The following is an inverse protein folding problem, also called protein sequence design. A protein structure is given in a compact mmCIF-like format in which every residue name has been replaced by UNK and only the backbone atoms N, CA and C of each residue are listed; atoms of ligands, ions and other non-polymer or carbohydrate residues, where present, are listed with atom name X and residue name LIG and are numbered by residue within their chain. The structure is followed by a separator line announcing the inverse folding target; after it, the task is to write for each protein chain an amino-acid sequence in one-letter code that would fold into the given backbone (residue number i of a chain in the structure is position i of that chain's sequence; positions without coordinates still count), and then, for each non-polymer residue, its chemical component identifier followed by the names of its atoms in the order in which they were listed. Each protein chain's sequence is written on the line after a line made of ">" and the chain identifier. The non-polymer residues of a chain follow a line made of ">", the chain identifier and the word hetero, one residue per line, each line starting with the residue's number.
data_IF_211700240784
#
_entry.id   IF_211700240784
#
_cell.length_a   1.000
_cell.length_b   1.000
_cell.length_c   1.000
_cell.angle_alpha   90.00
_cell.angle_beta   90.00
_cell.angle_gamma   90.00
#
_symmetry.space_group_name_H-M   'P 1'
#
loop_
_entity.id
_entity.type
_entity.pdbx_description
1 polymer ?
#
# COMPACT_ATOMS: atom_id res chain seq x y z
N UNK A 1 -70.60 -11.43 -8.59
CA UNK A 1 -70.77 -9.92 -9.39
C UNK A 1 -70.85 -8.78 -7.64
N UNK A 2 -69.76 -7.92 -8.01
CA UNK A 2 -69.84 -6.76 -6.60
C UNK A 2 -70.51 -5.62 -7.47
N UNK A 3 -71.58 -5.64 -6.91
CA UNK A 3 -72.70 -4.64 -6.91
C UNK A 3 -72.26 -3.38 -5.66
N UNK A 4 -71.44 -2.60 -6.00
CA UNK A 4 -71.01 -1.11 -5.36
C UNK A 4 -70.26 -0.34 -6.72
N UNK A 5 -70.35 -0.06 -8.07
CA UNK A 5 -69.74 0.70 -8.69
C UNK A 5 -69.46 1.82 -8.05
N UNK A 6 -69.08 2.26 -6.61
CA UNK A 6 -69.22 3.36 -6.18
C UNK A 6 -67.73 4.48 -6.82
N UNK A 7 -68.49 4.80 -8.05
CA UNK A 7 -67.67 5.60 -8.62
C UNK A 7 -66.90 7.31 -7.91
N UNK A 8 -66.85 6.98 -6.49
CA UNK A 8 -66.46 8.21 -5.55
C UNK A 8 -65.25 8.00 -5.38
N UNK A 9 -64.30 7.71 -6.06
CA UNK A 9 -63.07 7.59 -5.98
C UNK A 9 -62.23 7.94 -6.69
N UNK A 10 -61.34 9.21 -6.67
CA UNK A 10 -60.40 9.86 -8.09
C UNK A 10 -59.54 8.95 -8.31
N UNK A 11 -58.86 8.89 -9.38
CA UNK A 11 -57.56 7.82 -10.01
C UNK A 11 -55.91 8.06 -8.92
N UNK A 12 -56.78 9.63 -8.24
CA UNK A 12 -55.31 10.60 -7.26
C UNK A 12 -55.55 9.15 -5.59
N UNK A 13 -56.26 8.82 -5.68
CA UNK A 13 -56.92 7.69 -4.40
C UNK A 13 -56.51 6.42 -4.84
N UNK A 14 -56.79 5.85 -6.33
CA UNK A 14 -56.65 4.53 -6.84
C UNK A 14 -55.22 4.18 -7.07
N UNK A 15 -54.29 5.48 -8.10
CA UNK A 15 -53.11 5.33 -8.20
C UNK A 15 -52.27 5.81 -7.66
N UNK A 16 -52.15 6.74 -6.80
CA UNK A 16 -51.28 7.90 -6.10
C UNK A 16 -50.22 7.87 -7.11
N UNK A 17 -50.47 8.70 -8.44
CA UNK A 17 -49.35 9.06 -9.77
C UNK A 17 -48.48 9.68 -9.15
N UNK A 18 -48.41 10.85 -8.35
CA UNK A 18 -47.72 11.39 -8.11
C UNK A 18 -46.54 11.32 -7.48
N UNK A 19 -45.18 11.73 -7.83
CA UNK A 19 -43.94 11.40 -7.02
C UNK A 19 -43.17 12.72 -6.49
N UNK A 20 -42.13 12.42 -5.92
CA UNK A 20 -41.70 13.19 -4.89
C UNK A 20 -42.66 14.41 -4.07
N UNK A 21 -43.30 13.47 -3.37
CA UNK A 21 -44.18 14.50 -2.71
C UNK A 21 -44.90 15.71 -3.61
N UNK A 22 -45.65 15.38 -4.87
CA UNK A 22 -46.17 16.51 -5.74
C UNK A 22 -47.59 16.20 -5.38
N UNK A 23 -48.74 16.95 -5.02
CA UNK A 23 -50.36 17.60 -4.84
C UNK A 23 -50.88 16.60 -6.07
N UNK A 24 -51.64 15.40 -6.19
CA UNK A 24 -52.35 14.93 -6.68
C UNK A 24 -53.83 15.56 -6.86
N UNK A 25 -54.41 16.40 -8.00
CA UNK A 25 -55.55 16.79 -8.29
C UNK A 25 -56.01 15.87 -9.62
N UNK A 26 -57.40 15.58 -9.29
CA UNK A 26 -57.61 14.18 -9.85
C UNK A 26 -59.34 13.89 -9.84
N UNK A 27 -59.79 13.65 -10.76
CA UNK A 27 -60.91 12.80 -11.25
C UNK A 27 -61.14 11.61 -11.38
N UNK A 28 -62.10 10.94 -11.62
CA UNK A 28 -61.99 9.23 -11.84
C UNK A 28 -61.47 8.93 -12.86
N UNK A 29 -61.50 9.75 -14.07
CA UNK A 29 -60.89 9.72 -15.34
C UNK A 29 -59.83 10.50 -15.74
N UNK A 30 -59.11 11.55 -15.10
CA UNK A 30 -58.21 12.23 -15.13
C UNK A 30 -57.42 12.21 -14.15
N UNK A 31 -55.70 12.41 -13.86
CA UNK A 31 -55.33 13.28 -12.70
C UNK A 31 -54.50 14.26 -13.33
N UNK A 32 -53.81 15.45 -12.56
CA UNK A 32 -52.82 16.49 -12.83
C UNK A 32 -51.88 16.49 -11.34
N UNK A 33 -50.78 16.96 -11.53
CA UNK A 33 -49.41 16.56 -10.57
C UNK A 33 -49.06 17.81 -10.53
N UNK A 34 -49.78 18.91 -9.11
CA UNK A 34 -48.62 19.96 -8.89
C UNK A 34 -47.62 19.36 -8.33
N UNK A 35 -46.06 19.88 -9.01
CA UNK A 35 -45.11 19.25 -8.65
C UNK A 35 -44.32 20.81 -7.86
N UNK A 36 -43.61 20.01 -6.89
CA UNK A 36 -43.07 20.82 -5.75
C UNK A 36 -41.73 21.46 -6.74
N UNK A 37 -41.15 23.03 -5.93
CA UNK A 37 -40.00 23.28 -6.48
C UNK A 37 -38.89 22.76 -6.86
N UNK A 38 -38.57 22.37 -7.68
CA UNK A 38 -37.34 21.69 -8.13
C UNK A 38 -37.53 20.21 -9.14
N UNK A 39 -39.14 19.48 -8.95
CA UNK A 39 -39.46 18.40 -9.60
C UNK A 39 -40.40 19.28 -10.98
N UNK A 40 -40.43 18.42 -12.37
CA UNK A 40 -41.31 18.58 -12.88
C UNK A 40 -41.54 17.01 -13.86
N UNK A 41 -42.44 16.82 -15.15
CA UNK A 41 -42.81 15.79 -15.57
C UNK A 41 -44.49 15.27 -15.21
N UNK A 42 -45.43 14.66 -16.03
CA UNK A 42 -46.65 14.84 -15.70
C UNK A 42 -46.71 13.91 -14.12
N UNK A 43 -46.12 13.56 -13.90
CA UNK A 43 -46.44 12.33 -12.42
C UNK A 43 -44.97 13.67 -11.31
N UNK A 44 -44.25 14.09 -11.99
CA UNK A 44 -43.52 15.07 -11.35
C UNK A 44 -41.96 14.10 -10.58
N UNK A 45 -41.95 13.33 -11.91
CA UNK A 45 -41.02 12.09 -11.59
C UNK A 45 -39.21 12.90 -12.07
N UNK A 46 -39.27 13.54 -12.48
CA UNK A 46 -38.20 14.66 -12.81
C UNK A 46 -37.52 15.06 -12.02
N UNK A 47 -36.66 15.33 -11.09
CA UNK A 47 -35.87 16.07 -10.27
C UNK A 47 -34.46 16.62 -11.08
N UNK A 48 -35.03 17.74 -11.11
CA UNK A 48 -34.24 19.08 -11.73
C UNK A 48 -33.10 19.52 -10.64
N UNK A 49 -33.49 19.60 -9.46
CA UNK A 49 -33.18 20.39 -8.48
C UNK A 49 -31.14 20.30 -8.80
N UNK A 50 -30.35 21.33 -8.51
CA UNK A 50 -28.98 21.17 -8.50
C UNK A 50 -28.39 20.50 -7.83
N UNK A 51 -28.83 20.21 -6.91
CA UNK A 51 -28.29 19.87 -5.09
C UNK A 51 -28.96 18.91 -4.84
N UNK A 52 -28.74 17.44 -5.43
CA UNK A 52 -29.06 16.47 -5.26
C UNK A 52 -28.24 15.53 -3.91
N UNK A 53 -28.96 14.11 -3.43
CA UNK A 53 -28.32 13.70 -2.29
C UNK A 53 -27.17 13.19 -3.33
N UNK A 54 -25.61 12.97 -3.13
CA UNK A 54 -24.91 12.43 -3.37
C UNK A 54 -23.98 13.48 -4.70
N UNK A 55 -24.47 15.24 -4.83
CA UNK A 55 -23.58 16.20 -5.94
C UNK A 55 -22.54 16.00 -5.51
N UNK A 56 -22.22 16.22 -3.94
CA UNK A 56 -21.25 16.82 -3.40
C UNK A 56 -21.12 15.05 -2.70
N UNK A 57 -20.13 14.79 -2.91
CA UNK A 57 -19.03 13.86 -2.92
C UNK A 57 -18.31 13.78 -1.16
N UNK A 58 -18.03 13.50 -0.62
CA UNK A 58 -16.99 13.01 0.75
C UNK A 58 -17.25 14.43 1.89
N UNK A 59 -18.46 14.37 2.41
CA UNK A 59 -19.12 15.47 3.19
C UNK A 59 -18.69 16.81 2.75
N UNK A 60 -18.81 17.25 1.58
CA UNK A 60 -19.16 18.36 0.98
C UNK A 60 -20.47 18.79 0.64
N UNK A 61 -20.54 20.44 1.27
CA UNK A 61 -21.55 21.16 0.62
C UNK A 61 -22.07 21.73 -0.28
N UNK A 62 -23.04 21.22 -0.90
CA UNK A 62 -23.19 21.83 -1.48
C UNK A 62 -24.11 23.19 -2.10
N UNK A 63 -24.02 23.99 -2.88
CA UNK A 63 -24.44 25.64 -3.04
C UNK A 63 -25.20 25.07 -4.22
N UNK A 64 -26.90 25.37 -4.50
CA UNK A 64 -27.13 26.31 -5.55
C UNK A 64 -27.26 27.46 -5.69
N UNK A 65 -26.62 27.60 -7.50
CA UNK A 65 -26.38 29.08 -7.60
C UNK A 65 -27.46 29.04 -8.59
N UNK A 66 -28.13 28.33 -9.36
CA UNK A 66 -29.47 28.71 -10.29
C UNK A 66 -30.06 27.16 -10.26
N UNK A 67 -31.02 27.43 -11.26
CA UNK A 67 -32.30 26.44 -11.38
C UNK A 67 -31.71 25.11 -11.76
N UNK A 68 -30.00 25.23 -12.35
CA UNK A 68 -29.71 24.01 -13.09
C UNK A 68 -28.10 24.16 -12.38
N UNK A 69 -27.68 25.06 -11.99
CA UNK A 69 -26.38 25.30 -11.90
C UNK A 69 -25.83 25.21 -10.18
N UNK A 70 -24.96 24.14 -9.49
CA UNK A 70 -24.66 24.18 -8.03
C UNK A 70 -23.05 24.48 -8.66
N UNK A 71 -22.31 24.71 -7.02
CA UNK A 71 -21.22 24.45 -6.73
C UNK A 71 -20.74 23.91 -5.43
N UNK A 72 -19.82 23.33 -5.27
CA UNK A 72 -20.02 22.13 -4.56
C UNK A 72 -18.89 22.81 -3.46
N UNK A 73 -18.77 23.16 -2.40
CA UNK A 73 -17.76 23.36 -1.34
C UNK A 73 -17.23 22.65 -0.30
N UNK A 74 -15.86 21.93 -1.08
CA UNK A 74 -15.01 20.81 -0.50
C UNK A 74 -14.68 21.23 0.88
N UNK A 75 -14.67 19.84 1.80
CA UNK A 75 -13.94 19.75 3.02
C UNK A 75 -12.52 20.31 2.71
N UNK A 76 -11.76 20.42 3.61
CA UNK A 76 -9.96 20.47 3.57
C UNK A 76 -9.61 19.46 2.95
N UNK A 77 -8.53 18.71 1.74
CA UNK A 77 -8.06 17.85 1.71
C UNK A 77 -8.73 16.85 0.71
N UNK A 78 -10.01 17.93 0.00
CA UNK A 78 -11.14 17.67 -1.22
C UNK A 78 -10.58 18.50 -2.51
N UNK A 79 -10.90 17.99 -3.74
CA UNK A 79 -11.10 18.57 -4.50
C UNK A 79 -11.89 18.40 -5.52
N UNK A 80 -12.19 18.87 -6.92
CA UNK A 80 -13.11 18.46 -8.08
C UNK A 80 -14.21 18.94 -7.99
N UNK A 81 -14.84 19.02 -8.92
CA UNK A 81 -16.36 19.51 -9.51
C UNK A 81 -17.44 18.83 -7.92
N UNK A 82 -17.17 17.69 -7.92
CA UNK A 82 -18.31 16.62 -6.92
C UNK A 82 -17.26 16.57 -5.37
N UNK A 83 -16.49 17.92 -5.14
CA UNK A 83 -15.23 16.86 -3.95
C UNK A 83 -14.75 15.67 -4.17
N UNK A 84 -14.24 15.07 -5.60
CA UNK A 84 -14.58 13.43 -5.39
C UNK A 84 -12.92 13.18 -5.67
N UNK A 85 -11.92 14.09 -5.47
CA UNK A 85 -10.67 13.76 -5.54
C UNK A 85 -9.67 14.62 -4.33
N UNK A 86 -9.07 13.70 -3.48
CA UNK A 86 -8.09 14.63 -2.77
C UNK A 86 -7.11 15.34 -3.56
N UNK A 87 -7.03 16.47 -2.71
CA UNK A 87 -6.03 17.55 -2.87
C UNK A 87 -4.54 17.10 -2.90
N UNK A 88 -3.71 17.44 -4.60
CA UNK A 88 -2.60 16.95 -4.75
C UNK A 88 -1.70 17.26 -4.40
N UNK A 89 -1.00 17.19 -3.18
CA UNK A 89 0.10 18.07 -2.31
C UNK A 89 1.67 17.99 -2.97
N UNK A 90 1.63 16.91 -3.75
CA UNK A 90 2.61 16.67 -4.59
C UNK A 90 2.91 17.23 -6.17
N UNK A 91 2.26 17.97 -6.53
CA UNK A 91 2.59 19.10 -7.43
C UNK A 91 3.54 20.28 -6.86
N UNK A 92 3.30 20.32 -5.84
CA UNK A 92 4.37 21.53 -5.23
C UNK A 92 4.98 21.32 -4.38
N UNK A 93 5.13 19.53 -4.12
CA UNK A 93 6.50 19.18 -2.91
C UNK A 93 6.93 17.74 -3.47
N UNK A 94 8.69 17.90 -3.59
CA UNK A 94 9.28 16.77 -4.61
C UNK A 94 9.88 16.16 -3.62
N UNK A 95 10.04 14.98 -3.41
CA UNK A 95 10.55 14.01 -2.71
C UNK A 95 12.00 14.28 -3.30
N UNK A 96 13.32 14.03 -2.91
CA UNK A 96 14.42 14.18 -2.84
C UNK A 96 14.76 12.72 -3.29
N UNK A 97 16.35 12.42 -4.09
CA UNK A 97 16.99 11.49 -4.29
C UNK A 97 15.99 10.46 -4.52
N UNK A 98 14.92 10.42 -5.82
CA UNK A 98 14.43 9.73 -6.92
C UNK A 98 13.32 9.47 -6.06
N UNK A 99 12.78 9.83 -4.88
CA UNK A 99 11.84 9.44 -4.03
C UNK A 99 10.37 9.26 -4.68
N UNK A 100 9.84 8.80 -4.69
CA UNK A 100 8.16 8.67 -4.87
C UNK A 100 6.81 9.19 -3.66
N UNK A 101 6.52 10.63 -4.56
CA UNK A 101 5.17 10.89 -3.93
C UNK A 101 4.17 10.83 -3.47
N UNK A 102 3.48 10.44 -2.75
CA UNK A 102 2.40 9.62 -2.47
C UNK A 102 1.32 11.11 -1.80
N UNK A 103 -0.17 11.43 -2.67
CA UNK A 103 -0.80 12.50 -2.10
C UNK A 103 -1.46 11.80 -0.90
N UNK A 104 -1.76 12.30 0.34
CA UNK A 104 -2.79 12.04 1.41
C UNK A 104 -3.59 13.30 1.51
N UNK A 105 -4.65 12.84 2.58
CA UNK A 105 -6.09 13.98 2.74
C UNK A 105 -5.49 15.19 2.80
N UNK A 106 -4.45 15.45 3.69
CA UNK A 106 -4.40 16.84 4.04
C UNK A 106 -2.80 16.74 3.92
N UNK A 107 -2.02 16.37 3.54
CA UNK A 107 -0.41 15.79 3.38
C UNK A 107 0.09 15.51 2.15
N UNK A 108 1.55 14.92 1.85
CA UNK A 108 1.89 13.98 1.12
C UNK A 108 2.67 12.99 1.53
N UNK A 109 3.52 12.16 1.51
CA UNK A 109 4.63 11.27 1.97
C UNK A 109 5.37 11.14 0.93
N UNK A 110 6.53 10.77 1.42
CA UNK A 110 7.62 9.89 0.49
C UNK A 110 8.15 8.64 0.48
N UNK A 111 8.30 7.73 -0.49
CA UNK A 111 8.23 6.27 -0.68
C UNK A 111 10.12 6.99 -1.18
N UNK A 112 10.90 6.14 -0.12
CA UNK A 112 12.47 6.67 -0.54
C UNK A 112 12.93 5.02 -1.28
N UNK A 113 13.54 5.49 -1.90
CA UNK A 113 14.04 4.60 -3.03
C UNK A 113 15.20 3.37 -2.43
N UNK A 114 14.34 2.34 -1.87
CA UNK A 114 15.32 1.41 -1.41
C UNK A 114 15.33 1.71 0.31
N UNK A 115 16.62 1.04 0.55
CA UNK A 115 17.02 1.28 1.74
C UNK A 115 18.36 2.01 1.76
N UNK A 116 18.58 2.82 0.79
CA UNK A 116 19.86 3.68 0.45
C UNK A 116 19.29 5.18 1.33
N UNK A 117 18.23 5.62 0.99
CA UNK A 117 17.41 7.03 1.79
C UNK A 117 16.70 6.71 2.67
N UNK A 118 16.65 7.82 3.84
CA UNK A 118 15.34 7.93 4.74
C UNK A 118 15.13 9.44 5.01
N UNK A 119 14.17 9.82 5.59
CA UNK A 119 13.60 10.93 6.26
C UNK A 119 12.19 10.97 5.57
N UNK A 120 11.66 12.04 5.92
CA UNK A 120 10.29 12.86 5.41
C UNK A 120 10.48 13.15 4.05
N UNK A 121 11.38 13.65 3.49
CA UNK A 121 12.00 13.75 2.11
C UNK A 121 12.79 12.98 1.31
N UNK A 122 12.94 11.94 2.21
CA UNK A 122 14.41 11.22 1.69
C UNK A 122 15.25 11.72 1.68
N UNK A 123 15.50 12.95 2.76
CA UNK A 123 16.89 13.74 2.80
C UNK A 123 18.01 13.27 3.47
N UNK A 124 17.97 12.16 3.78
CA UNK A 124 18.95 11.06 4.81
C UNK A 124 19.48 10.44 3.86
N UNK A 125 20.55 10.07 3.35
CA UNK A 125 21.41 8.67 3.06
C UNK A 125 21.86 8.07 4.04
N UNK A 126 21.08 6.66 3.92
CA UNK A 126 20.86 5.73 4.75
C UNK A 126 22.70 4.96 5.02
N UNK A 127 23.86 5.05 5.98
CA UNK A 127 24.61 4.35 5.81
C UNK A 127 24.60 2.81 5.62
N UNK A 128 23.73 2.52 6.48
CA UNK A 128 23.23 1.19 7.01
C UNK A 128 23.43 -0.25 5.28
N UNK A 129 23.47 0.24 4.18
CA UNK A 129 23.65 -0.59 3.11
C UNK A 129 25.44 -0.68 2.92
N UNK A 130 26.25 0.79 3.05
CA UNK A 130 27.49 1.17 3.13
C UNK A 130 28.22 -0.20 3.98
N UNK A 131 27.28 0.39 4.92
CA UNK A 131 28.29 -0.66 6.28
C UNK A 131 28.35 -1.99 6.30
N UNK A 132 27.07 -2.35 5.94
CA UNK A 132 26.79 -4.15 5.24
C UNK A 132 27.44 -4.70 4.12
N UNK A 133 27.36 -3.87 3.27
CA UNK A 133 28.44 -4.00 2.27
C UNK A 133 29.68 -4.10 2.09
N UNK A 134 30.43 -3.29 3.09
CA UNK A 134 31.79 -3.13 3.52
C UNK A 134 32.21 -4.63 4.40
N UNK A 135 31.02 -4.37 5.21
CA UNK A 135 31.48 -5.68 6.45
C UNK A 135 31.16 -6.96 5.58
N UNK A 136 30.78 -7.43 4.63
CA UNK A 136 29.99 -8.14 4.15
C UNK A 136 31.45 -8.96 2.60
N UNK A 137 31.97 -7.88 2.41
CA UNK A 137 33.32 -7.72 1.84
C UNK A 137 34.52 -8.01 2.26
N UNK A 138 34.41 -7.18 3.69
CA UNK A 138 35.98 -7.39 4.59
C UNK A 138 35.63 -9.24 5.20
N UNK A 139 34.49 -9.75 5.76
CA UNK A 139 34.46 -11.40 5.90
C UNK A 139 35.20 -12.38 4.65
N UNK A 140 34.04 -11.69 3.23
CA UNK A 140 34.97 -13.04 2.11
C UNK A 140 36.51 -12.70 2.17
N UNK A 141 36.77 -11.60 2.16
CA UNK A 141 38.34 -11.30 2.15
C UNK A 141 38.94 -11.96 3.07
N UNK A 142 38.59 -11.68 4.50
CA UNK A 142 39.11 -12.72 5.44
C UNK A 142 39.24 -14.05 5.73
N UNK A 143 38.02 -14.39 4.51
CA UNK A 143 37.69 -15.83 4.90
C UNK A 143 38.86 -16.83 3.34
N UNK A 144 38.97 -16.03 2.61
CA UNK A 144 40.11 -15.92 1.53
C UNK A 144 41.29 -16.45 2.10
N UNK A 145 41.69 -15.21 2.45
CA UNK A 145 43.64 -14.97 3.49
C UNK A 145 43.54 -16.10 4.09
N UNK A 146 42.44 -16.61 4.99
CA UNK A 146 42.76 -17.67 5.87
C UNK A 146 42.94 -19.22 5.09
N UNK A 147 42.41 -18.87 4.10
CA UNK A 147 42.25 -20.52 3.04
C UNK A 147 43.59 -20.61 2.55
N UNK A 148 43.94 -19.50 1.95
CA UNK A 148 45.27 -19.21 1.18
C UNK A 148 46.36 -19.52 1.99
N UNK A 149 46.85 -18.50 3.34
CA UNK A 149 47.70 -19.01 4.35
C UNK A 149 47.59 -20.53 5.03
N UNK A 150 46.34 -21.28 5.06
CA UNK A 150 46.31 -22.89 5.62
C UNK A 150 47.00 -23.59 4.30
N UNK A 151 46.70 -23.03 2.98
CA UNK A 151 46.97 -24.13 1.77
C UNK A 151 48.58 -23.77 1.94
N UNK A 152 49.24 -22.68 1.80
CA UNK A 152 50.42 -22.01 1.75
C UNK A 152 51.50 -22.73 2.96
N UNK A 153 50.85 -23.16 4.28
CA UNK A 153 51.70 -23.93 5.43
C UNK A 153 51.20 -25.19 5.19
N UNK A 154 50.42 -25.92 4.27
CA UNK A 154 50.31 -27.20 3.86
C UNK A 154 51.04 -27.41 2.85
N UNK A 155 51.34 -26.30 2.23
CA UNK A 155 52.44 -26.48 0.68
C UNK A 155 53.97 -26.53 1.35
N UNK A 156 54.08 -25.53 2.23
CA UNK A 156 55.51 -25.85 2.93
C UNK A 156 55.68 -26.55 4.04
N UNK A 157 54.97 -27.38 4.27
CA UNK A 157 54.97 -28.58 5.48
C UNK A 157 55.51 -30.40 4.01
N UNK A 158 54.52 -29.64 2.87
CA UNK A 158 54.65 -30.93 2.00
C UNK A 158 56.41 -30.91 1.29
N UNK A 159 56.82 -29.54 1.02
CA UNK A 159 57.63 -28.97 0.40
C UNK A 159 58.90 -29.46 1.84
N UNK A 160 58.80 -28.89 2.82
CA UNK A 160 60.06 -29.55 3.80
C UNK A 160 60.11 -31.35 3.91
N UNK A 161 58.50 -31.97 4.08
CA UNK A 161 58.82 -33.35 3.87
C UNK A 161 59.92 -33.94 2.83
N UNK A 162 59.01 -33.74 1.41
CA UNK A 162 59.60 -33.91 0.04
C UNK A 162 61.19 -33.56 0.17
N UNK A 163 61.63 -32.62 0.12
CA UNK A 163 62.58 -31.78 -0.16
C UNK A 163 64.09 -32.55 0.53
N UNK A 164 63.45 -31.98 1.94
CA UNK A 164 64.16 -32.28 2.76
C UNK A 164 64.66 -33.49 4.11
N UNK A 165 63.30 -34.23 3.63
CA UNK A 165 62.90 -35.21 4.27
C UNK A 165 62.45 -35.22 5.88
N UNK A 166 62.56 -34.33 6.67
CA UNK A 166 61.78 -33.53 7.29
C UNK A 166 60.20 -33.38 7.98
N UNK A 167 60.13 -34.71 8.11
CA UNK A 167 58.51 -34.90 8.86
C UNK A 167 58.29 -34.67 10.32
N UNK A 168 57.77 -33.65 10.38
CA UNK A 168 58.05 -33.35 11.99
C UNK A 168 56.43 -33.79 12.61
N UNK A 169 55.65 -34.81 11.59
CA UNK A 169 54.05 -35.47 12.52
C UNK A 169 55.06 -37.10 12.59
N UNK A 170 56.11 -37.32 11.74
CA UNK A 170 57.08 -38.52 12.09
C UNK A 170 57.14 -38.97 13.08
N UNK A 171 58.00 -37.97 14.21
CA UNK A 171 58.25 -38.01 15.70
C UNK A 171 57.19 -38.89 16.87
N UNK A 172 56.09 -37.48 16.46
CA UNK A 172 55.17 -37.56 17.30
C UNK A 172 54.11 -39.22 17.32
N UNK A 173 54.32 -39.56 15.78
CA UNK A 173 53.47 -40.91 15.45
C UNK A 173 54.38 -41.94 15.84
N UNK A 174 55.63 -42.24 16.12
CA UNK A 174 56.42 -43.11 16.74
C UNK A 174 56.13 -43.05 18.15
N UNK A 175 56.27 -42.13 19.08
CA UNK A 175 55.80 -42.06 20.03
C UNK A 175 54.11 -42.65 20.92
N UNK A 176 53.47 -42.30 19.84
CA UNK A 176 52.01 -42.93 19.70
C UNK A 176 52.05 -44.16 19.58
N UNK A 177 52.41 -45.25 18.73
CA UNK A 177 52.64 -46.07 18.39
C UNK A 177 52.95 -46.51 19.62
N UNK A 178 54.67 -46.40 20.39
CA UNK A 178 54.84 -46.98 21.09
C UNK A 178 54.08 -47.00 22.66
N UNK A 179 53.56 -46.17 22.76
CA UNK A 179 52.82 -46.04 23.67
C UNK A 179 51.60 -47.06 23.93
N UNK A 180 50.67 -47.18 22.42
CA UNK A 180 49.80 -47.92 22.07
C UNK A 180 50.00 -49.45 21.81
N UNK A 181 51.18 -49.70 21.81
CA UNK A 181 52.13 -50.93 22.35
C UNK A 181 52.58 -51.44 23.26
N UNK A 182 52.92 -50.47 24.47
CA UNK A 182 52.95 -50.90 25.86
C UNK A 182 51.76 -51.39 26.71
N UNK A 183 50.26 -50.12 26.38
CA UNK A 183 49.36 -50.40 26.73
C UNK A 183 48.40 -51.73 26.06
N UNK A 184 48.56 -52.14 25.04
CA UNK A 184 48.45 -53.58 24.55
C UNK A 184 49.12 -54.75 24.65
N UNK A 185 50.42 -54.48 25.27
CA UNK A 185 51.10 -55.79 26.04
C UNK A 185 50.33 -55.84 27.38
N UNK A 186 49.88 -54.48 28.20
CA UNK A 186 49.41 -54.74 29.63
C UNK A 186 48.23 -55.83 29.52
N UNK A 187 47.31 -55.64 28.46
CA UNK A 187 46.12 -56.28 28.11
C UNK A 187 46.14 -57.65 28.03
N UNK A 188 47.39 -58.07 27.39
CA UNK A 188 47.45 -59.14 26.84
C UNK A 188 47.77 -60.22 27.70
N UNK A 189 48.41 -59.72 28.96
CA UNK A 189 49.05 -61.01 29.78
C UNK A 189 48.29 -60.52 31.23
#
# INVERSE_FOLDING_TARGET
>A
MGVNCDMSSSLCAIKQPCKNNGTCNGTHYSYDCSCPCGFNGTDCEFDYRPCKPYTCLNNGTCNATSDSLFVCTCLSGWQGVHCESIVNFCDNNSCLNNGVCRPLLENYTCECLGDSYSGRLCEISSPKTIMLKTVSKSFAYISILAVVAVAMFVITMDMLKYCFGIDPARGELERIQRKKQMILKQFLA
#
